data_IF_293421344104
#
_entry.id   IF_293421344104
#
_cell.length_a   1.000
_cell.length_b   1.000
_cell.length_c   1.000
_cell.angle_alpha   90.00
_cell.angle_beta   90.00
_cell.angle_gamma   90.00
#
_symmetry.space_group_name_H-M   'P 1'
#
loop_
_entity.id
_entity.type
_entity.pdbx_description
1 polymer ?
#
# COMPACT_ATOMS: atom_id res chain seq x y z
N UNK A 1 -4.07 -41.44 31.68
CA UNK A 1 -4.47 -40.22 30.76
C UNK A 1 -5.78 -41.38 30.29
N UNK A 2 -6.80 -40.11 30.80
CA UNK A 2 -8.27 -40.18 29.96
C UNK A 2 -8.36 -39.75 28.38
N UNK A 3 -8.60 -40.26 27.72
CA UNK A 3 -9.12 -40.09 26.18
C UNK A 3 -9.98 -39.24 26.05
N UNK A 4 -10.41 -38.03 26.26
CA UNK A 4 -11.54 -37.59 25.38
C UNK A 4 -12.16 -37.94 24.62
N UNK A 5 -13.23 -38.82 24.53
CA UNK A 5 -13.83 -39.13 23.25
C UNK A 5 -14.91 -37.75 23.12
N UNK A 6 -14.64 -37.26 22.23
CA UNK A 6 -15.52 -35.89 21.76
C UNK A 6 -16.61 -36.41 20.61
N UNK A 7 -17.63 -36.82 21.41
CA UNK A 7 -18.70 -36.98 20.84
C UNK A 7 -19.39 -35.77 19.57
N UNK A 8 -19.23 -36.66 18.37
CA UNK A 8 -19.85 -35.89 17.19
C UNK A 8 -20.69 -34.88 17.37
N UNK A 9 -21.85 -35.37 17.80
CA UNK A 9 -22.96 -34.75 18.00
C UNK A 9 -22.68 -33.29 18.64
N UNK A 10 -21.74 -32.85 19.33
CA UNK A 10 -21.30 -31.48 20.37
C UNK A 10 -20.62 -30.77 18.78
N UNK A 11 -19.88 -31.35 18.30
CA UNK A 11 -19.18 -30.57 16.75
C UNK A 11 -20.46 -29.94 15.82
N UNK A 12 -21.27 -30.59 15.83
CA UNK A 12 -22.44 -30.73 14.74
C UNK A 12 -23.27 -29.54 15.87
N UNK A 13 -23.76 -29.48 16.84
CA UNK A 13 -24.85 -28.51 17.26
C UNK A 13 -23.78 -26.87 17.52
N UNK A 14 -22.15 -26.95 17.66
CA UNK A 14 -21.03 -25.72 17.99
C UNK A 14 -20.75 -25.28 16.47
N UNK A 15 -21.24 -26.06 15.27
CA UNK A 15 -21.08 -25.67 13.96
C UNK A 15 -22.19 -25.00 13.57
N UNK A 16 -23.47 -25.76 13.66
CA UNK A 16 -24.46 -25.21 13.43
C UNK A 16 -25.40 -23.48 14.24
N UNK A 17 -24.61 -23.54 15.40
CA UNK A 17 -24.84 -22.21 15.91
C UNK A 17 -23.96 -21.01 15.55
N UNK A 18 -22.43 -21.39 15.60
CA UNK A 18 -21.50 -20.41 15.62
C UNK A 18 -21.34 -19.85 13.93
N UNK A 19 -21.32 -20.86 13.10
CA UNK A 19 -21.28 -20.77 11.59
C UNK A 19 -22.19 -19.51 11.52
N UNK A 20 -23.42 -19.68 11.65
CA UNK A 20 -24.85 -18.57 11.40
C UNK A 20 -24.64 -16.93 12.25
N UNK A 21 -23.72 -17.64 13.27
CA UNK A 21 -23.65 -16.08 14.27
C UNK A 21 -22.49 -15.53 13.69
N UNK A 22 -21.45 -16.08 13.24
CA UNK A 22 -20.08 -15.65 12.46
C UNK A 22 -20.55 -14.91 10.94
N UNK A 23 -21.60 -15.96 10.64
CA UNK A 23 -22.41 -14.80 9.14
C UNK A 23 -23.62 -13.74 9.49
N UNK A 24 -23.98 -13.83 10.50
CA UNK A 24 -24.47 -12.35 10.78
C UNK A 24 -23.52 -11.48 11.42
N UNK A 25 -22.80 -11.68 11.98
CA UNK A 25 -21.44 -10.87 12.95
C UNK A 25 -20.65 -10.13 11.81
N UNK A 26 -20.56 -10.99 10.60
CA UNK A 26 -20.04 -10.21 9.22
C UNK A 26 -20.80 -9.18 8.61
N UNK A 27 -22.12 -9.51 8.41
CA UNK A 27 -22.96 -8.45 7.79
C UNK A 27 -22.80 -7.32 8.24
N UNK A 28 -22.84 -6.98 9.51
CA UNK A 28 -22.87 -6.16 10.57
C UNK A 28 -21.67 -4.98 10.55
N UNK A 29 -21.62 -4.36 9.71
CA UNK A 29 -20.49 -3.28 9.50
C UNK A 29 -20.03 -2.51 10.64
N UNK A 30 -19.10 -2.22 10.96
CA UNK A 30 -18.27 -1.31 12.46
C UNK A 30 -17.36 -0.36 11.63
N UNK A 31 -17.12 0.79 12.45
CA UNK A 31 -16.00 1.36 12.05
C UNK A 31 -14.97 0.72 12.27
N UNK A 32 -13.98 1.18 11.75
CA UNK A 32 -12.49 0.65 11.58
C UNK A 32 -11.40 1.02 12.58
N UNK A 33 -11.05 0.06 13.54
CA UNK A 33 -10.17 0.86 14.31
C UNK A 33 -8.64 1.73 13.78
N UNK A 34 -8.12 1.06 13.04
CA UNK A 34 -7.19 1.39 12.41
C UNK A 34 -7.10 3.11 11.68
N UNK A 35 -7.81 3.01 10.85
CA UNK A 35 -8.65 4.42 10.61
C UNK A 35 -9.43 5.35 11.58
N UNK A 36 -10.22 4.63 12.92
CA UNK A 36 -11.03 5.40 13.44
C UNK A 36 -12.39 5.29 12.84
N UNK A 37 -12.58 4.93 11.31
CA UNK A 37 -14.02 5.14 10.60
C UNK A 37 -13.76 5.84 9.71
N UNK A 38 -12.71 6.64 9.13
CA UNK A 38 -12.66 7.49 8.19
C UNK A 38 -11.91 7.23 6.92
N UNK A 39 -11.31 5.78 6.76
CA UNK A 39 -10.91 5.17 5.37
C UNK A 39 -9.79 5.66 5.49
N UNK A 40 -8.78 6.40 6.10
CA UNK A 40 -7.79 6.59 5.80
C UNK A 40 -6.95 7.05 7.32
N UNK A 41 -5.77 6.62 6.92
CA UNK A 41 -4.41 6.31 8.20
C UNK A 41 -3.69 7.67 8.51
N UNK A 42 -3.67 8.16 7.33
CA UNK A 42 -3.13 9.65 7.86
C UNK A 42 -3.63 10.69 7.16
N UNK A 43 -3.93 11.75 8.00
CA UNK A 43 -4.42 13.00 6.99
C UNK A 43 -3.48 13.89 6.03
N UNK A 44 -3.72 14.17 4.91
CA UNK A 44 -2.83 14.87 3.81
C UNK A 44 -2.85 16.42 4.12
N UNK A 45 -3.19 17.17 4.75
CA UNK A 45 -3.58 18.90 4.84
C UNK A 45 -2.46 19.31 3.91
N UNK A 46 -3.53 20.46 3.06
CA UNK A 46 -2.55 21.09 2.25
C UNK A 46 -2.42 19.94 0.79
N UNK A 47 -2.76 18.92 0.51
CA UNK A 47 -2.47 18.29 -0.75
C UNK A 47 -3.22 18.83 -1.84
N UNK A 48 -4.66 19.14 -1.39
CA UNK A 48 -5.40 19.39 -2.47
C UNK A 48 -5.62 20.45 -3.08
N UNK A 49 -3.98 21.32 -2.89
CA UNK A 49 -4.09 22.68 -3.61
C UNK A 49 -2.43 22.10 -4.46
N UNK A 50 -1.84 20.85 -4.03
CA UNK A 50 -0.76 20.59 -4.56
C UNK A 50 -1.09 19.93 -6.38
N UNK A 51 -0.13 19.96 -7.54
CA UNK A 51 -0.12 19.99 -8.53
C UNK A 51 0.85 19.19 -9.13
N UNK A 52 1.45 18.05 -9.55
CA UNK A 52 2.50 17.51 -10.17
C UNK A 52 2.41 18.32 -11.57
N UNK A 53 3.81 19.17 -11.79
CA UNK A 53 3.77 19.66 -13.41
C UNK A 53 4.59 19.11 -13.73
N UNK A 54 5.71 18.02 -13.66
CA UNK A 54 6.62 17.55 -14.22
C UNK A 54 7.23 16.10 -13.37
N UNK A 55 6.97 15.08 -14.57
CA UNK A 55 7.53 13.67 -13.63
C UNK A 55 8.69 13.33 -14.63
N UNK A 56 9.85 13.30 -14.16
CA UNK A 56 10.93 12.64 -14.86
C UNK A 56 11.82 11.71 -14.19
N UNK A 57 12.10 10.55 -15.21
CA UNK A 57 12.39 9.59 -14.64
C UNK A 57 13.64 9.07 -15.21
N UNK A 58 14.42 8.31 -14.39
CA UNK A 58 16.00 7.50 -15.10
C UNK A 58 15.20 6.03 -14.30
N UNK A 59 16.07 4.99 -15.05
CA UNK A 59 16.22 3.44 -14.77
C UNK A 59 17.07 3.32 -14.33
N UNK A 60 17.75 2.73 -13.27
CA UNK A 60 19.09 3.06 -12.51
C UNK A 60 19.76 1.61 -12.98
N UNK A 61 18.77 0.42 -12.53
CA UNK A 61 19.33 -0.79 -12.30
C UNK A 61 17.76 -1.95 -12.43
N UNK A 62 17.95 -2.71 -13.45
CA UNK A 62 17.15 -3.69 -13.19
C UNK A 62 17.97 -5.30 -12.68
N UNK A 63 17.25 -6.09 -11.45
CA UNK A 63 17.83 -7.16 -11.67
C UNK A 63 16.72 -8.53 -11.55
N UNK A 64 16.76 -9.26 -12.04
CA UNK A 64 16.08 -10.49 -12.00
C UNK A 64 16.51 -11.23 -11.56
N UNK A 65 15.61 -11.79 -10.38
CA UNK A 65 15.95 -12.76 -9.63
C UNK A 65 15.40 -14.40 -9.87
N UNK A 66 16.46 -15.18 -10.27
CA UNK A 66 15.88 -16.32 -11.27
C UNK A 66 15.35 -17.51 -9.80
N UNK A 67 15.67 -17.11 -8.85
CA UNK A 67 14.75 -18.52 -7.93
C UNK A 67 13.50 -17.67 -7.49
N UNK A 68 13.29 -15.95 -7.66
CA UNK A 68 12.63 -16.09 -6.88
C UNK A 68 11.40 -15.41 -8.10
N UNK A 69 11.42 -15.36 -9.11
CA UNK A 69 10.57 -15.45 -10.30
C UNK A 69 10.27 -13.86 -10.38
N UNK A 70 10.87 -13.25 -10.10
CA UNK A 70 10.75 -11.84 -10.45
C UNK A 70 11.74 -10.99 -10.65
N UNK A 71 11.37 -9.21 -11.15
CA UNK A 71 12.51 -8.49 -11.32
C UNK A 71 12.20 -7.40 -10.86
N UNK A 72 13.51 -6.99 -9.97
CA UNK A 72 13.86 -6.00 -9.13
C UNK A 72 13.74 -4.57 -10.63
N UNK A 73 13.45 -3.22 -10.32
CA UNK A 73 13.60 -2.21 -10.91
C UNK A 73 13.62 -0.83 -10.18
N UNK A 74 14.87 -0.87 -9.95
CA UNK A 74 15.21 0.56 -9.34
C UNK A 74 14.76 2.06 -10.71
N UNK A 75 14.52 2.72 -10.35
CA UNK A 75 13.88 4.81 -10.95
C UNK A 75 14.81 5.33 -9.83
N UNK A 76 15.65 6.36 -10.45
CA UNK A 76 15.46 7.87 -10.03
C UNK A 76 14.24 8.69 -10.65
N UNK A 77 13.63 8.83 -9.66
CA UNK A 77 12.61 9.87 -10.25
C UNK A 77 12.38 11.54 -9.65
N UNK A 78 12.15 11.99 -10.51
CA UNK A 78 12.40 13.51 -10.62
C UNK A 78 10.95 14.34 -10.52
N UNK A 79 10.58 15.03 -9.66
CA UNK A 79 8.93 15.45 -9.52
C UNK A 79 9.00 16.42 -9.23
N UNK A 80 8.35 17.46 -10.42
CA UNK A 80 8.10 19.03 -10.02
C UNK A 80 6.52 19.36 -9.72
N UNK A 81 6.82 19.88 -8.13
CA UNK A 81 5.19 20.39 -7.62
C UNK A 81 5.14 21.60 -7.41
N UNK A 82 3.83 22.10 -7.93
CA UNK A 82 3.45 23.33 -7.32
C UNK A 82 2.69 23.24 -6.35
N UNK A 83 2.47 23.71 -5.23
CA UNK A 83 1.10 24.70 -3.71
C UNK A 83 1.46 25.54 -4.52
N UNK A 84 -0.32 25.55 -4.95
CA UNK A 84 -0.94 26.99 -4.89
C UNK A 84 -2.10 26.97 -4.30
N UNK A 85 -1.38 26.75 -3.14
CA UNK A 85 -3.02 26.88 -1.42
C UNK A 85 -1.83 27.87 -0.68
N UNK A 86 -2.76 28.50 0.13
CA UNK A 86 -1.93 29.85 0.92
C UNK A 86 -1.49 28.67 1.90
N UNK A 87 -1.21 27.42 2.57
CA UNK A 87 -1.31 26.40 3.64
C UNK A 87 0.17 25.67 3.17
N UNK A 88 0.86 25.25 4.04
CA UNK A 88 2.21 24.14 3.44
C UNK A 88 1.08 23.20 3.21
N UNK A 89 1.77 22.22 2.46
CA UNK A 89 0.85 21.15 2.23
C UNK A 89 2.04 19.85 2.80
N UNK A 90 1.82 19.12 3.79
CA UNK A 90 2.32 17.73 4.00
C UNK A 90 1.26 16.28 3.77
N UNK A 91 1.83 15.63 2.95
CA UNK A 91 1.45 14.35 2.76
C UNK A 91 2.38 13.71 2.07
N UNK A 92 1.45 13.04 0.94
CA UNK A 92 1.91 11.81 0.45
C UNK A 92 1.46 11.74 -1.66
N UNK A 93 2.84 11.42 -2.07
CA UNK A 93 3.07 10.88 -3.59
C UNK A 93 2.86 9.72 -3.68
N UNK A 94 1.63 9.28 -4.49
CA UNK A 94 1.63 7.97 -4.96
C UNK A 94 2.33 7.86 -6.14
N UNK A 95 3.52 7.04 -6.72
CA UNK A 95 4.44 6.77 -7.57
C UNK A 95 3.65 4.86 -8.10
N UNK A 96 3.57 5.21 -9.42
CA UNK A 96 3.19 3.57 -9.72
C UNK A 96 3.70 3.38 -11.42
N UNK A 97 4.31 2.16 -10.92
CA UNK A 97 4.83 1.40 -12.05
C UNK A 97 3.59 1.00 -13.02
N UNK A 98 3.52 1.34 -14.18
CA UNK A 98 2.50 0.92 -15.18
C UNK A 98 3.07 0.40 -16.46
N UNK A 99 2.49 -0.81 -16.43
CA UNK A 99 2.83 -1.74 -18.20
C UNK A 99 2.17 -1.29 -19.15
N UNK A 100 2.81 -0.44 -20.05
CA UNK A 100 2.27 0.26 -21.12
C UNK A 100 1.43 -1.07 -22.13
N UNK A 101 1.78 -2.67 -22.08
CA UNK A 101 1.57 -3.02 -23.09
C UNK A 101 0.31 -4.00 -23.15
N UNK A 102 -0.30 -3.15 -21.95
CA UNK A 102 -1.78 -3.75 -21.73
C UNK A 102 -2.80 -2.19 -22.69
N UNK A 103 -3.59 -2.55 -22.99
CA UNK A 103 -4.43 -1.08 -23.43
C UNK A 103 -5.19 -0.95 -22.65
N UNK A 104 -5.54 -1.57 -21.68
CA UNK A 104 -6.89 -1.22 -20.64
C UNK A 104 -6.87 -1.33 -19.44
N UNK A 105 -6.42 0.30 -19.65
CA UNK A 105 -6.97 1.22 -18.66
C UNK A 105 -6.48 1.37 -17.02
N UNK A 106 -5.94 0.25 -16.47
CA UNK A 106 -5.35 -0.49 -15.33
C UNK A 106 -4.49 -1.34 -15.44
N UNK A 107 -3.23 -0.78 -15.76
CA UNK A 107 -2.18 -1.44 -15.89
C UNK A 107 -1.07 -1.09 -14.90
N UNK A 108 -1.41 -0.78 -13.77
CA UNK A 108 -1.04 -0.64 -12.26
C UNK A 108 -0.11 -2.07 -12.04
N UNK A 109 0.88 -2.21 -11.96
CA UNK A 109 1.68 -3.05 -11.57
C UNK A 109 2.17 -3.14 -10.32
N UNK A 110 2.63 -1.99 -9.57
CA UNK A 110 2.99 -1.81 -8.21
C UNK A 110 2.55 0.03 -8.14
N UNK A 111 2.76 0.08 -6.69
CA UNK A 111 3.10 1.68 -6.24
C UNK A 111 3.44 1.48 -5.21
N UNK A 112 4.04 2.52 -4.73
CA UNK A 112 4.75 3.37 -3.95
C UNK A 112 4.29 4.67 -3.25
N UNK A 113 4.14 4.98 -1.99
CA UNK A 113 4.13 6.01 -1.43
C UNK A 113 5.07 6.61 -0.71
N UNK A 114 5.29 7.92 -1.56
CA UNK A 114 6.57 8.80 -0.61
C UNK A 114 6.15 10.05 -0.07
N UNK A 115 6.61 10.49 0.98
CA UNK A 115 6.39 11.44 2.15
C UNK A 115 6.70 12.94 1.43
N UNK A 116 6.02 14.34 0.92
CA UNK A 116 6.53 15.34 0.57
C UNK A 116 6.01 16.14 1.55
N UNK A 117 6.35 17.52 1.46
CA UNK A 117 6.57 18.74 1.64
C UNK A 117 6.68 19.61 1.04
N UNK A 118 5.31 20.24 0.78
CA UNK A 118 5.06 21.53 -0.10
C UNK A 118 5.16 23.27 0.64
N UNK A 119 5.91 23.90 0.25
CA UNK A 119 5.98 25.26 1.22
C UNK A 119 4.69 25.59 0.28
N UNK A 120 4.31 26.82 0.97
CA UNK A 120 3.06 27.68 0.42
C UNK A 120 3.62 28.68 -0.71
N UNK A 121 2.80 28.12 -1.67
CA UNK A 121 2.71 29.25 -3.00
C UNK A 121 4.32 28.96 -3.88
N UNK A 122 4.91 28.03 -3.45
CA UNK A 122 5.97 27.27 -4.40
C UNK A 122 6.24 26.43 -5.24
N UNK A 123 7.22 26.31 -5.66
CA UNK A 123 7.39 24.98 -6.98
C UNK A 123 8.77 24.47 -6.39
N UNK A 124 8.87 22.93 -6.08
CA UNK A 124 10.11 22.19 -5.56
C UNK A 124 9.74 21.09 -6.73
N UNK A 125 11.20 20.67 -6.62
CA UNK A 125 11.68 19.64 -7.35
C UNK A 125 12.19 18.95 -6.12
N UNK A 126 11.58 17.28 -6.34
CA UNK A 126 12.04 16.54 -5.24
C UNK A 126 12.57 15.20 -6.16
N UNK A 127 13.52 14.80 -5.77
CA UNK A 127 14.23 13.90 -6.70
C UNK A 127 13.89 12.22 -5.05
N UNK A 128 13.37 11.43 -6.24
CA UNK A 128 12.94 9.77 -5.21
C UNK A 128 13.91 8.96 -5.54
N UNK A 129 14.01 8.03 -5.16
CA UNK A 129 14.79 6.21 -5.45
C UNK A 129 13.65 5.82 -5.17
N UNK A 130 12.78 4.85 -5.91
CA UNK A 130 11.77 4.16 -5.92
C UNK A 130 11.66 3.02 -6.65
N UNK A 131 11.89 2.20 -5.87
CA UNK A 131 12.00 0.60 -6.50
C UNK A 131 10.82 -0.94 -6.23
N UNK A 132 10.28 -0.67 -7.97
CA UNK A 132 9.36 -1.77 -7.94
C UNK A 132 10.16 -2.95 -7.92
N UNK A 133 8.91 -4.00 -7.48
CA UNK A 133 8.86 -5.75 -7.63
C UNK A 133 8.23 -5.93 -8.93
N UNK A 134 8.35 -6.56 -9.94
CA UNK A 134 7.24 -7.06 -11.36
C UNK A 134 7.77 -8.42 -11.61
N UNK A 135 6.83 -9.03 -11.99
CA UNK A 135 7.22 -10.23 -12.89
C UNK A 135 7.38 -10.19 -14.04
N UNK A 136 7.30 -9.09 -14.44
CA UNK A 136 7.51 -8.21 -16.29
C UNK A 136 9.08 -7.78 -16.52
N UNK A 137 9.66 -8.95 -16.97
CA UNK A 137 10.84 -8.43 -17.58
C UNK A 137 10.52 -7.88 -19.14
N UNK A 138 10.02 -6.63 -19.48
CA UNK A 138 9.94 -6.08 -20.65
C UNK A 138 10.64 -4.39 -20.43
N UNK A 139 12.12 -4.52 -21.09
CA UNK A 139 12.45 -3.12 -20.95
C UNK A 139 11.55 -2.52 -21.79
N UNK A 140 11.11 -0.53 -21.59
CA UNK A 140 10.58 -0.04 -22.20
C UNK A 140 9.43 -0.35 -22.47
N UNK A 141 8.90 -1.13 -21.52
CA UNK A 141 7.02 -1.27 -21.38
C UNK A 141 6.95 -0.85 -20.19
N UNK A 142 7.35 -0.26 -19.49
CA UNK A 142 7.03 0.14 -17.75
C UNK A 142 7.05 1.67 -18.47
N UNK A 143 5.98 2.20 -17.68
CA UNK A 143 6.29 3.81 -17.61
C UNK A 143 5.74 4.31 -15.65
N UNK A 144 6.27 5.19 -15.23
CA UNK A 144 6.01 6.13 -13.77
C UNK A 144 4.90 7.14 -14.22
N UNK A 145 3.71 6.64 -13.59
CA UNK A 145 2.98 7.82 -13.37
C UNK A 145 2.97 8.25 -11.91
N UNK A 146 2.72 9.60 -11.69
CA UNK A 146 2.49 10.13 -10.16
C UNK A 146 0.87 10.33 -9.78
N UNK A 147 0.83 10.08 -8.85
CA UNK A 147 -0.32 10.95 -8.15
C UNK A 147 -0.91 11.72 -6.94
N UNK A 148 -1.17 12.57 -6.69
CA UNK A 148 -1.21 13.56 -5.40
C UNK A 148 -2.29 12.58 -4.53
N UNK A 149 -1.87 12.40 -3.24
CA UNK A 149 -2.71 11.54 -2.42
C UNK A 149 -3.97 12.87 -1.32
N UNK A 150 -5.05 13.12 -1.69
CA UNK A 150 -5.96 14.05 -1.41
C UNK A 150 -6.56 12.81 -0.12
N UNK A 151 -6.69 13.40 1.35
CA UNK A 151 -7.37 13.31 2.17
C UNK A 151 -6.74 11.94 2.80
N UNK A 152 -5.53 11.37 2.60
CA UNK A 152 -4.57 10.48 3.11
C UNK A 152 -4.63 9.06 2.42
N UNK A 153 -3.68 8.33 2.53
CA UNK A 153 -3.48 6.75 2.37
C UNK A 153 -4.50 6.04 2.89
N UNK A 154 -5.35 5.07 1.92
CA UNK A 154 -6.11 4.37 2.19
C UNK A 154 -5.96 3.19 2.81
N UNK A 155 -6.84 3.30 3.96
CA UNK A 155 -6.37 1.84 4.93
C UNK A 155 -6.91 0.46 4.67
N UNK A 156 -5.66 0.15 4.51
CA UNK A 156 -5.25 -1.73 4.31
C UNK A 156 -6.16 -2.60 4.95
N UNK A 157 -6.41 -2.32 5.96
CA UNK A 157 -7.07 -3.11 7.39
C UNK A 157 -8.90 -3.08 6.26
N UNK A 158 -9.48 -1.63 6.33
CA UNK A 158 -10.87 -1.70 5.67
C UNK A 158 -10.61 -1.22 4.17
N UNK A 159 -9.85 -1.35 3.33
CA UNK A 159 -9.61 -1.17 2.05
C UNK A 159 -10.45 0.15 1.16
N UNK A 160 -10.02 1.04 1.93
CA UNK A 160 -10.72 2.82 2.17
C UNK A 160 -12.28 3.49 2.31
N UNK A 161 -12.65 1.98 2.78
CA UNK A 161 -14.34 2.11 3.43
C UNK A 161 -14.10 2.68 4.37
N UNK A 162 -13.38 2.66 5.86
CA UNK A 162 -13.60 3.09 7.00
C UNK A 162 -14.57 2.34 7.41
N UNK A 163 -14.89 0.91 7.43
CA UNK A 163 -16.03 -0.45 7.74
C UNK A 163 -15.49 -1.29 7.99
N UNK A 164 -15.00 -2.19 8.79
CA UNK A 164 -14.84 -3.52 8.85
C UNK A 164 -16.15 -4.52 9.26
N UNK A 165 -16.23 -6.20 8.74
CA UNK A 165 -17.21 -6.21 9.59
C UNK A 165 -16.96 -6.93 11.37
N UNK A 166 -17.96 -6.65 12.00
CA UNK A 166 -18.06 -6.81 13.74
C UNK A 166 -17.37 -7.86 13.84
N UNK A 167 -17.21 -9.08 13.72
CA UNK A 167 -16.77 -10.54 14.23
C UNK A 167 -15.04 -10.22 13.71
N UNK A 168 -14.44 -9.14 12.59
CA UNK A 168 -12.79 -9.21 12.23
C UNK A 168 -12.45 -7.92 13.23
N UNK A 169 -13.55 -7.08 13.95
CA UNK A 169 -12.85 -6.39 14.58
C UNK A 169 -11.95 -6.68 16.03
N UNK A 170 -12.17 -7.68 16.65
CA UNK A 170 -10.97 -8.23 17.67
C UNK A 170 -9.48 -8.00 17.00
N UNK A 171 -9.69 -9.12 15.61
CA UNK A 171 -8.52 -9.45 15.14
C UNK A 171 -7.82 -8.17 14.44
N UNK A 172 -8.55 -7.24 13.76
CA UNK A 172 -8.44 -5.71 12.93
C UNK A 172 -7.52 -5.20 14.23
N UNK A 173 -8.22 -5.09 15.38
CA UNK A 173 -7.96 -4.05 16.30
C UNK A 173 -5.96 -4.91 16.73
N UNK A 174 -6.45 -5.74 17.00
CA UNK A 174 -4.96 -6.57 17.76
C UNK A 174 -4.22 -5.97 16.26
N UNK A 175 -3.77 -5.89 15.48
CA UNK A 175 -2.94 -5.67 14.15
C UNK A 175 -3.12 -4.44 13.83
N UNK A 176 -3.30 -3.23 15.14
CA UNK A 176 -3.83 -1.98 14.48
C UNK A 176 -2.36 -1.11 14.37
N UNK A 177 -1.29 -1.14 15.37
CA UNK A 177 -0.13 -0.57 14.69
C UNK A 177 0.50 -1.34 13.77
N UNK A 178 0.87 -2.77 13.59
CA UNK A 178 1.10 -3.59 12.41
C UNK A 178 0.76 -3.03 10.99
N UNK A 179 -0.71 -2.62 11.10
CA UNK A 179 -1.48 -2.26 9.78
C UNK A 179 -1.16 -0.56 9.38
N UNK A 180 -1.24 -0.23 10.67
CA UNK A 180 -1.05 1.58 10.02
C UNK A 180 0.32 1.35 9.42
N UNK A 181 1.61 0.93 10.36
CA UNK A 181 3.35 0.72 9.87
C UNK A 181 2.58 0.20 8.41
N UNK A 182 2.01 -0.74 7.74
CA UNK A 182 2.52 -1.52 6.92
C UNK A 182 1.37 -0.31 5.70
N UNK A 183 0.21 0.15 6.03
CA UNK A 183 0.28 1.24 5.61
C UNK A 183 0.97 2.74 5.14
N UNK A 184 2.35 2.60 6.05
CA UNK A 184 2.78 4.04 6.35
C UNK A 184 4.59 3.82 5.45
N UNK A 185 4.34 2.62 6.08
CA UNK A 185 5.86 1.41 5.38
C UNK A 185 5.57 2.00 3.99
N UNK A 186 6.51 2.21 3.19
CA UNK A 186 7.14 2.48 1.89
C UNK A 186 6.76 0.49 2.17
N UNK A 187 5.83 0.02 0.91
CA UNK A 187 6.01 -0.81 -0.09
C UNK A 187 7.43 -0.76 -0.34
N UNK A 188 8.33 -1.36 0.31
CA UNK A 188 9.40 -2.06 -0.14
C UNK A 188 8.24 -3.57 -0.82
N UNK A 189 8.49 -3.56 -1.74
CA UNK A 189 7.65 -4.77 -1.91
C UNK A 189 8.61 -6.16 -1.09
N UNK A 190 7.79 -6.72 -0.71
CA UNK A 190 8.69 -8.25 0.10
C UNK A 190 8.43 -8.97 -0.63
N UNK A 191 9.19 -9.55 -1.77
CA UNK A 191 8.89 -10.68 -1.96
C UNK A 191 9.21 -12.24 -1.19
N UNK A 192 8.79 -13.47 -1.40
CA UNK A 192 8.70 -14.28 -0.26
C UNK A 192 9.60 -14.08 0.48
N UNK A 193 9.31 -14.59 1.74
CA UNK A 193 10.26 -14.61 2.99
C UNK A 193 11.15 -15.19 3.26
N UNK A 194 11.71 -15.62 2.39
CA UNK A 194 12.74 -16.78 2.06
C UNK A 194 14.73 -16.00 1.70
N UNK A 195 13.92 -14.68 1.31
CA UNK A 195 15.07 -13.99 0.49
C UNK A 195 15.90 -12.79 1.94
N UNK A 196 16.79 -12.83 1.66
CA UNK A 196 17.64 -11.53 2.48
C UNK A 196 17.93 -10.39 1.43
N UNK A 197 17.07 -9.48 1.64
CA UNK A 197 17.08 -8.11 1.48
C UNK A 197 18.61 -6.89 1.53
N UNK A 198 19.19 -7.41 2.51
CA UNK A 198 20.47 -6.22 2.47
C UNK A 198 20.97 -6.71 1.50
N UNK A 199 21.46 -7.84 0.38
CA UNK A 199 22.44 -7.82 -0.44
C UNK A 199 21.51 -7.16 -1.75
N UNK A 200 20.71 -6.35 -1.57
CA UNK A 200 20.21 -5.64 -2.67
C UNK A 200 19.89 -4.24 -2.49
N UNK A 201 20.18 -3.89 -0.80
CA UNK A 201 19.75 -2.50 -0.81
C UNK A 201 21.51 -2.20 -0.36
N UNK A 202 22.47 -3.15 -0.73
CA UNK A 202 24.02 -2.03 -0.54
C UNK A 202 24.85 -2.31 -1.56
N UNK A 203 24.41 -2.18 -2.89
CA UNK A 203 25.66 -1.79 -4.05
C UNK A 203 25.79 -0.18 -4.23
N UNK A 204 25.68 0.81 -3.43
CA UNK A 204 26.66 1.99 -3.66
C UNK A 204 28.11 2.04 -3.01
N UNK A 205 28.57 0.76 -3.77
CA UNK A 205 30.12 0.92 -3.82
C UNK A 205 30.27 0.63 -5.08
#
# INVERSE_FOLDING_TARGET
MPRLKYTNRLFIVAFFAIVPALLLTALIKTPCPVCGGTGSVTNAPGMANVKILDLSFVELKRVQDTCGVYTVWKFNTKIQMLNDGNEEAVGWIKIMLIDTSKDEGNNMVDSQFVKVDVPVQSIINSDYNVVFGTGLDQPGKTLLRAEVVIGGIPCIACNGTGKIPLNARPFVSSLKEYLKELTRSENEYHPPVFIDWSQYIMSDQ
#
